data_IF_391724525764
#
_entry.id   IF_391724525764
#
_cell.length_a   1.000
_cell.length_b   1.000
_cell.length_c   1.000
_cell.angle_alpha   90.00
_cell.angle_beta   90.00
_cell.angle_gamma   90.00
#
_symmetry.space_group_name_H-M   'P 1'
#
loop_
_entity.id
_entity.type
_entity.pdbx_description
1 polymer ?
#
# COMPACT_ATOMS: atom_id res chain seq x y z
N UNK A 1 -23.21 -75.29 -0.85
CA UNK A 1 -23.56 -74.44 0.19
C UNK A 1 -22.10 -73.73 0.25
N UNK A 2 -22.02 -72.32 0.11
CA UNK A 2 -21.02 -71.17 0.73
C UNK A 2 -20.57 -70.82 -1.28
N UNK A 3 -20.53 -69.82 -1.85
CA UNK A 3 -20.97 -68.03 -1.85
C UNK A 3 -20.12 -67.94 -2.58
N UNK A 4 -20.64 -67.06 -3.73
CA UNK A 4 -20.03 -66.11 -5.01
C UNK A 4 -19.59 -64.73 -3.76
N UNK A 5 -17.99 -64.23 -3.73
CA UNK A 5 -18.01 -63.16 -3.36
C UNK A 5 -17.90 -62.32 -4.82
N UNK A 6 -19.08 -61.08 -4.98
CA UNK A 6 -18.91 -59.91 -5.87
C UNK A 6 -18.31 -59.14 -5.05
N UNK A 7 -17.59 -58.05 -5.82
CA UNK A 7 -16.73 -56.85 -5.66
C UNK A 7 -17.58 -56.46 -5.65
N UNK A 8 -18.20 -55.09 -4.75
CA UNK A 8 -18.80 -54.14 -4.90
C UNK A 8 -17.54 -52.71 -4.64
N UNK A 9 -17.16 -52.11 -5.80
CA UNK A 9 -16.70 -50.65 -5.80
C UNK A 9 -17.21 -50.16 -5.58
N UNK A 10 -17.15 -49.85 -4.27
CA UNK A 10 -18.37 -48.28 -3.72
C UNK A 10 -17.52 -46.78 -4.22
N UNK A 11 -17.87 -46.45 -5.16
CA UNK A 11 -18.24 -44.82 -6.38
C UNK A 11 -18.36 -43.51 -4.87
N UNK A 12 -17.43 -43.40 -4.04
CA UNK A 12 -18.20 -41.87 -2.91
C UNK A 12 -17.76 -40.54 -3.53
N UNK A 13 -19.36 -40.45 -4.47
CA UNK A 13 -19.02 -39.19 -5.27
C UNK A 13 -19.17 -38.37 -3.74
N UNK A 14 -18.10 -37.11 -3.66
CA UNK A 14 -17.96 -35.69 -2.66
C UNK A 14 -18.48 -34.74 -3.80
N UNK A 15 -19.96 -34.43 -3.60
CA UNK A 15 -20.01 -33.05 -3.82
C UNK A 15 -20.02 -32.58 -3.11
N UNK A 16 -18.71 -31.13 -3.73
CA UNK A 16 -18.28 -30.35 -2.76
C UNK A 16 -19.54 -29.28 -3.14
N UNK A 17 -20.34 -28.88 -2.37
CA UNK A 17 -20.86 -28.12 -2.24
C UNK A 17 -19.88 -26.41 -1.96
N UNK A 18 -20.12 -26.37 -3.36
CA UNK A 18 -19.45 -24.42 -3.49
C UNK A 18 -20.44 -23.72 -3.03
N UNK A 19 -19.94 -22.93 -1.60
CA UNK A 19 -21.18 -22.17 -0.96
C UNK A 19 -20.58 -20.40 -2.17
N UNK A 20 -21.04 -20.54 -2.75
CA UNK A 20 -20.57 -18.83 -3.22
C UNK A 20 -20.69 -18.01 -2.17
N UNK A 21 -19.54 -17.62 -1.72
CA UNK A 21 -19.28 -16.33 -0.14
C UNK A 21 -20.23 -15.26 -0.17
N UNK A 22 -20.60 -15.07 0.53
CA UNK A 22 -21.33 -13.64 0.59
C UNK A 22 -20.38 -13.10 1.03
N UNK A 23 -19.85 -11.72 0.61
CA UNK A 23 -18.56 -11.47 0.69
C UNK A 23 -19.67 -10.13 1.71
N UNK A 24 -19.86 -10.03 3.15
CA UNK A 24 -20.48 -9.55 3.47
C UNK A 24 -19.69 -8.17 3.99
N UNK A 25 -19.29 -7.11 3.11
CA UNK A 25 -19.24 -5.84 3.78
C UNK A 25 -19.28 -5.45 5.09
N UNK A 26 -17.94 -5.32 6.08
CA UNK A 26 -17.74 -5.33 7.61
C UNK A 26 -18.27 -4.19 7.38
N UNK A 27 -19.28 -3.64 7.80
CA UNK A 27 -19.64 -2.28 8.43
C UNK A 27 -18.52 -1.57 9.30
N UNK A 28 -18.36 -0.64 9.44
CA UNK A 28 -17.66 0.07 10.16
C UNK A 28 -17.83 -0.14 11.50
N UNK A 29 -16.84 -0.23 11.98
CA UNK A 29 -16.81 -0.54 13.45
C UNK A 29 -16.96 0.84 14.56
N UNK A 30 -16.41 2.18 13.76
CA UNK A 30 -16.78 3.46 14.31
C UNK A 30 -17.94 4.19 13.70
N UNK A 31 -18.74 4.59 14.70
CA UNK A 31 -20.01 5.67 14.07
C UNK A 31 -19.55 6.94 12.75
N UNK A 32 -18.47 7.39 13.16
CA UNK A 32 -17.77 8.58 12.52
C UNK A 32 -16.80 8.35 11.68
N UNK A 33 -17.16 7.04 10.77
CA UNK A 33 -15.84 6.54 9.99
C UNK A 33 -17.00 6.09 9.16
N UNK A 34 -17.66 6.98 7.83
CA UNK A 34 -18.24 6.38 6.78
C UNK A 34 -18.14 5.21 6.04
N UNK A 35 -18.26 4.84 4.95
CA UNK A 35 -17.99 3.22 4.24
C UNK A 35 -16.74 3.91 3.32
N UNK A 36 -17.27 5.21 2.83
CA UNK A 36 -16.28 5.79 1.93
C UNK A 36 -15.37 6.85 2.36
N UNK A 37 -15.01 6.90 3.53
CA UNK A 37 -13.87 7.44 4.26
C UNK A 37 -12.69 6.89 4.07
N UNK A 38 -11.80 8.13 3.06
CA UNK A 38 -10.55 7.83 2.92
C UNK A 38 -9.85 6.98 3.35
N UNK A 39 -9.37 7.41 4.80
CA UNK A 39 -8.82 6.37 5.58
C UNK A 39 -9.17 5.13 6.56
N UNK A 40 -10.77 4.52 5.78
CA UNK A 40 -11.17 3.85 6.53
C UNK A 40 -10.50 2.38 6.57
N UNK A 41 -10.04 1.57 5.48
CA UNK A 41 -9.29 0.74 5.59
C UNK A 41 -8.24 0.35 6.56
N UNK A 42 -7.56 1.48 6.54
CA UNK A 42 -5.83 1.79 7.90
C UNK A 42 -6.89 1.75 9.05
N UNK A 43 -7.77 2.09 9.33
CA UNK A 43 -8.34 2.38 10.50
C UNK A 43 -8.53 1.35 11.04
N UNK A 44 -9.47 0.66 10.29
CA UNK A 44 -10.29 -0.85 10.48
C UNK A 44 -8.73 -2.28 10.57
N UNK A 45 -7.93 -1.92 9.46
CA UNK A 45 -6.49 -2.65 10.32
C UNK A 45 -6.26 -2.77 11.54
N UNK A 46 -5.82 -1.26 11.65
CA UNK A 46 -5.24 -0.68 12.95
C UNK A 46 -6.67 -1.52 13.94
N UNK A 47 -7.73 -0.97 13.69
CA UNK A 47 -8.72 -1.41 14.90
C UNK A 47 -8.98 -3.66 15.20
N UNK A 48 -8.64 -4.27 13.71
CA UNK A 48 -8.77 -5.34 13.94
C UNK A 48 -7.51 -6.26 14.56
N UNK A 49 -6.27 -5.86 14.26
CA UNK A 49 -5.27 -5.91 15.27
C UNK A 49 -5.04 -5.16 16.45
N UNK A 50 -6.38 -4.55 17.13
CA UNK A 50 -6.84 -4.51 18.65
C UNK A 50 -5.45 -2.90 18.96
N UNK A 51 -4.96 -2.06 18.00
CA UNK A 51 -3.96 -1.23 18.20
C UNK A 51 -5.07 0.50 18.44
N UNK A 52 -5.93 0.28 17.89
CA UNK A 52 -6.70 1.61 17.78
C UNK A 52 -7.93 0.79 18.31
N UNK A 53 -8.97 1.69 19.23
CA UNK A 53 -10.11 1.11 20.45
C UNK A 53 -11.00 2.08 19.97
N UNK A 54 -10.78 3.12 19.87
CA UNK A 54 -11.78 4.38 19.15
C UNK A 54 -12.04 4.55 21.19
N UNK A 55 -12.89 5.60 20.80
CA UNK A 55 -13.57 6.08 22.34
C UNK A 55 -14.97 5.10 22.60
N UNK A 56 -15.20 5.32 24.06
CA UNK A 56 -16.11 4.44 24.78
C UNK A 56 -18.11 5.12 24.30
N UNK A 57 -17.82 6.43 23.05
CA UNK A 57 -19.45 6.40 22.51
C UNK A 57 -19.00 5.72 21.22
N UNK A 58 -18.23 5.11 21.14
CA UNK A 58 -18.51 4.37 20.01
C UNK A 58 -17.94 5.17 18.33
N UNK A 59 -16.88 6.24 18.69
CA UNK A 59 -16.47 7.17 17.44
C UNK A 59 -14.86 6.83 17.88
N UNK A 60 -14.40 7.30 16.38
CA UNK A 60 -12.69 7.02 16.14
C UNK A 60 -12.44 8.46 16.52
N UNK A 61 -13.33 9.67 16.05
CA UNK A 61 -13.06 10.93 15.57
C UNK A 61 -11.63 11.63 14.98
N UNK A 62 -11.87 11.02 13.61
CA UNK A 62 -10.37 11.02 12.99
C UNK A 62 -10.36 11.96 12.60
N UNK A 63 -10.87 13.36 12.12
CA UNK A 63 -10.31 14.50 11.91
C UNK A 63 -9.58 15.03 13.04
N UNK A 64 -9.71 14.92 14.45
CA UNK A 64 -9.13 15.73 15.42
C UNK A 64 -7.78 14.86 15.32
N UNK A 65 -6.86 16.04 16.01
CA UNK A 65 -5.27 16.04 16.78
C UNK A 65 -4.66 14.55 16.86
N UNK A 66 -4.18 14.02 16.61
CA UNK A 66 -3.88 12.68 17.35
C UNK A 66 -2.99 13.01 18.44
N UNK A 67 -3.14 12.74 19.85
CA UNK A 67 -2.06 13.32 20.78
C UNK A 67 -0.51 12.96 20.94
N UNK A 68 -0.25 13.29 21.72
CA UNK A 68 1.05 12.63 21.91
C UNK A 68 1.02 11.36 22.31
N UNK A 69 0.45 11.20 23.99
CA UNK A 69 0.28 10.39 24.55
C UNK A 69 -0.70 9.02 23.43
N UNK A 70 -1.83 9.14 22.76
CA UNK A 70 -2.10 8.31 21.95
C UNK A 70 -1.57 7.41 21.12
N UNK A 71 -0.85 8.68 20.55
CA UNK A 71 0.52 7.73 19.68
C UNK A 71 1.80 6.99 20.44
N UNK A 72 1.71 6.90 21.91
CA UNK A 72 2.55 6.65 22.10
C UNK A 72 1.71 5.27 22.62
N UNK A 73 0.34 5.12 23.05
CA UNK A 73 -0.37 4.20 23.14
C UNK A 73 -0.25 2.93 21.78
N UNK A 74 -0.52 3.99 21.29
CA UNK A 74 -0.82 3.40 19.60
C UNK A 74 0.35 2.30 19.48
N UNK A 75 1.70 2.88 19.30
CA UNK A 75 2.57 2.41 18.84
C UNK A 75 3.65 1.31 20.07
N UNK A 76 2.73 1.08 21.60
CA UNK A 76 3.10 0.32 22.42
C UNK A 76 2.01 -1.07 22.24
N UNK A 77 1.13 -0.90 21.82
CA UNK A 77 0.21 -1.92 21.22
C UNK A 77 0.55 -2.28 20.17
N UNK A 78 1.00 -1.56 19.18
CA UNK A 78 1.66 -2.14 18.09
C UNK A 78 2.99 -3.15 18.08
N UNK A 79 3.80 -2.69 18.90
CA UNK A 79 4.95 -3.52 18.89
C UNK A 79 4.87 -4.63 20.03
N UNK A 80 3.79 -4.61 20.87
CA UNK A 80 3.67 -5.96 22.15
C UNK A 80 4.62 -5.43 22.92
N UNK A 81 5.01 -3.82 23.41
CA UNK A 81 6.19 -3.27 24.20
C UNK A 81 5.25 -4.03 25.61
N UNK A 82 6.16 -4.66 26.24
CA UNK A 82 6.14 -4.64 27.84
C UNK A 82 5.61 -3.41 28.99
N UNK A 83 5.02 -3.32 29.18
CA UNK A 83 4.63 -2.36 30.12
C UNK A 83 5.03 -2.39 31.47
N UNK A 84 5.16 -3.23 32.02
CA UNK A 84 5.02 -3.46 33.64
C UNK A 84 6.81 -3.09 33.63
N UNK A 85 7.09 -2.48 35.11
CA UNK A 85 8.49 -2.12 35.44
C UNK A 85 9.30 -1.28 34.99
N UNK A 86 9.13 -0.26 33.97
CA UNK A 86 9.19 0.34 33.09
C UNK A 86 10.32 1.30 33.82
N UNK A 87 11.43 1.94 33.83
CA UNK A 87 12.06 3.24 34.63
C UNK A 87 11.07 4.20 34.36
N UNK A 88 11.33 4.88 35.69
CA UNK A 88 10.79 6.22 35.88
C UNK A 88 10.56 7.14 34.58
N UNK A 89 10.29 8.00 33.28
CA UNK A 89 10.61 7.97 32.15
C UNK A 89 11.11 10.20 32.53
N UNK A 90 10.79 10.01 34.21
CA UNK A 90 11.26 11.83 34.77
C UNK A 90 10.69 12.95 33.99
N UNK A 91 9.72 12.75 33.64
CA UNK A 91 8.43 13.57 33.31
C UNK A 91 8.03 14.43 33.97
N UNK A 92 7.46 15.83 34.55
CA UNK A 92 6.96 16.05 35.35
C UNK A 92 5.32 16.25 35.39
N UNK A 93 4.66 16.18 33.83
CA UNK A 93 3.54 16.59 33.62
C UNK A 93 2.95 15.29 33.60
N UNK A 94 3.58 14.01 33.69
CA UNK A 94 3.10 12.68 33.41
C UNK A 94 2.04 11.99 34.93
N UNK A 95 2.46 12.56 35.67
CA UNK A 95 2.06 11.75 37.07
C UNK A 95 0.87 11.51 37.40
N UNK A 96 -0.12 12.56 36.95
CA UNK A 96 -1.59 12.07 36.92
C UNK A 96 -2.21 11.72 35.80
N UNK A 97 -1.77 11.10 34.94
CA UNK A 97 -2.05 9.86 33.74
C UNK A 97 -2.84 8.81 34.53
N UNK A 98 -3.95 8.94 33.59
CA UNK A 98 -4.28 7.08 34.05
C UNK A 98 -3.26 5.69 33.73
N UNK A 99 -3.12 5.05 34.40
CA UNK A 99 -2.25 3.66 34.72
C UNK A 99 -1.74 3.17 33.20
N UNK A 100 -2.70 3.14 31.99
CA UNK A 100 -2.14 2.74 31.02
C UNK A 100 -1.39 4.06 29.84
N UNK A 101 -1.64 5.09 29.70
CA UNK A 101 -0.94 6.15 29.23
C UNK A 101 0.47 6.50 29.98
N UNK A 102 0.24 6.12 31.29
CA UNK A 102 1.73 6.57 31.72
C UNK A 102 2.63 5.31 31.58
N UNK A 103 2.22 4.31 31.25
CA UNK A 103 3.22 3.10 30.93
C UNK A 103 3.54 2.81 29.77
N UNK A 104 2.54 3.57 29.03
CA UNK A 104 2.57 3.57 27.51
C UNK A 104 4.07 4.43 27.33
N UNK A 105 3.67 5.79 27.99
CA UNK A 105 4.97 6.60 27.69
C UNK A 105 6.53 6.29 28.29
N UNK A 106 6.32 5.52 29.60
CA UNK A 106 7.27 4.90 30.10
C UNK A 106 7.89 3.96 29.33
N UNK A 107 7.77 2.91 28.27
CA UNK A 107 7.92 1.89 27.48
C UNK A 107 8.68 2.65 26.40
N UNK A 108 7.43 3.64 25.39
CA UNK A 108 8.26 4.04 24.26
C UNK A 108 9.38 4.93 25.01
N UNK A 109 9.36 5.73 25.77
CA UNK A 109 10.81 6.41 25.96
C UNK A 109 11.91 5.58 26.57
N UNK A 110 11.43 4.37 27.23
CA UNK A 110 12.83 3.34 27.48
C UNK A 110 13.82 2.83 26.36
N UNK A 111 12.44 2.11 25.41
CA UNK A 111 12.46 1.94 23.72
C UNK A 111 13.67 3.00 23.16
N UNK A 112 13.26 4.33 23.57
CA UNK A 112 13.83 5.18 22.62
C UNK A 112 13.38 5.73 21.73
N UNK A 113 12.43 4.96 21.46
CA UNK A 113 11.17 5.63 20.41
C UNK A 113 10.45 7.27 20.68
N UNK A 114 10.42 7.61 21.83
CA UNK A 114 10.17 9.06 22.06
C UNK A 114 11.38 9.27 23.10
N UNK A 115 11.94 10.60 23.04
CA UNK A 115 12.67 11.06 23.47
C UNK A 115 12.66 11.40 25.15
N UNK A 116 13.51 11.34 25.56
CA UNK A 116 14.01 11.73 27.26
C UNK A 116 13.74 13.24 27.33
N UNK A 117 13.43 14.09 28.54
CA UNK A 117 13.04 15.30 28.32
C UNK A 117 12.07 15.44 30.00
N UNK A 118 12.19 17.19 30.06
CA UNK A 118 11.78 17.55 31.48
C UNK A 118 10.13 17.50 31.31
N UNK A 119 9.55 17.57 30.11
CA UNK A 119 8.26 17.27 29.79
C UNK A 119 7.78 16.48 28.79
N UNK A 120 6.56 15.70 28.68
CA UNK A 120 6.00 15.00 27.61
C UNK A 120 5.12 15.72 26.81
N UNK A 121 4.82 16.78 27.41
CA UNK A 121 3.31 17.21 27.01
C UNK A 121 2.11 16.27 26.15
N UNK A 122 1.78 15.63 27.11
CA UNK A 122 0.57 14.13 26.50
C UNK A 122 -0.66 14.81 25.86
N UNK A 123 -0.91 16.02 26.08
CA UNK A 123 -2.38 16.42 25.60
C UNK A 123 -1.99 17.44 24.13
N UNK A 124 -0.80 17.52 24.10
CA UNK A 124 -0.58 18.40 22.64
C UNK A 124 -0.76 17.43 21.45
N UNK A 125 -0.96 17.80 20.25
CA UNK A 125 -0.83 17.58 19.18
C UNK A 125 0.10 16.84 18.60
N UNK A 126 0.78 15.39 18.05
CA UNK A 126 1.76 14.89 17.29
C UNK A 126 1.64 15.92 16.33
N UNK A 127 2.94 16.60 16.28
CA UNK A 127 3.16 16.97 14.98
C UNK A 127 3.92 15.77 13.92
N UNK A 128 3.82 15.99 12.36
CA UNK A 128 4.24 15.12 11.13
C UNK A 128 5.75 14.80 11.39
N UNK A 129 6.30 15.81 12.01
CA UNK A 129 8.26 15.55 12.31
C UNK A 129 8.01 14.76 13.29
N UNK A 130 7.19 14.84 14.60
CA UNK A 130 7.59 13.94 15.57
C UNK A 130 6.88 12.58 15.23
N UNK A 131 5.84 12.71 14.63
CA UNK A 131 5.61 11.17 13.80
C UNK A 131 6.55 10.79 13.05
N UNK A 132 7.13 11.10 12.18
CA UNK A 132 8.48 10.79 11.16
C UNK A 132 8.99 9.80 12.09
N UNK A 133 9.71 10.71 13.50
CA UNK A 133 10.94 10.29 14.02
C UNK A 133 10.57 8.86 14.74
N UNK A 134 9.15 9.12 15.15
CA UNK A 134 8.63 8.06 16.23
C UNK A 134 8.68 6.59 15.48
N UNK A 135 7.95 6.67 14.10
CA UNK A 135 7.95 5.66 13.20
C UNK A 135 9.01 5.26 12.47
N UNK A 136 10.48 6.02 12.65
CA UNK A 136 11.33 5.81 12.05
C UNK A 136 11.79 4.65 12.95
N UNK A 137 12.41 5.23 14.47
CA UNK A 137 12.47 4.43 16.03
C UNK A 137 11.98 3.61 16.00
N UNK A 138 10.93 3.44 16.01
CA UNK A 138 9.86 2.35 16.55
C UNK A 138 10.04 0.70 15.58
N UNK A 139 10.49 0.97 14.49
CA UNK A 139 10.50 -0.35 13.05
C UNK A 139 11.71 0.15 12.19
N UNK A 140 12.99 0.63 13.01
CA UNK A 140 14.38 0.95 12.78
C UNK A 140 14.34 0.78 11.32
N UNK A 141 13.11 2.04 10.64
CA UNK A 141 13.22 2.21 9.05
C UNK A 141 14.44 2.96 8.12
N UNK A 142 14.80 2.10 7.09
CA UNK A 142 16.07 2.64 6.97
C UNK A 142 15.94 2.69 5.31
N UNK A 143 16.67 3.29 4.44
CA UNK A 143 16.36 3.65 3.37
C UNK A 143 16.71 5.15 2.69
N UNK A 144 16.96 5.75 1.97
CA UNK A 144 16.82 7.03 1.40
C UNK A 144 15.98 7.54 -0.11
N UNK A 145 15.41 8.74 0.27
CA UNK A 145 14.42 9.48 -0.75
C UNK A 145 15.36 10.14 -1.12
N UNK A 146 15.55 9.74 -3.00
CA UNK A 146 16.40 10.03 -3.51
C UNK A 146 15.98 11.87 -4.43
N UNK A 147 14.67 12.16 -4.13
CA UNK A 147 14.12 13.24 -4.29
C UNK A 147 14.44 14.69 -3.14
N UNK A 148 13.98 15.89 -3.36
CA UNK A 148 14.39 16.70 -2.08
C UNK A 148 12.97 17.11 -0.96
N UNK A 149 13.64 17.48 -0.04
CA UNK A 149 12.69 18.21 1.08
C UNK A 149 13.18 19.33 1.27
N UNK A 150 13.16 20.08 0.70
CA UNK A 150 12.84 21.52 1.21
C UNK A 150 12.96 22.19 2.57
N UNK A 151 11.98 21.93 3.53
CA UNK A 151 11.57 22.30 4.57
C UNK A 151 12.00 21.66 5.91
N UNK A 152 12.59 20.92 5.44
CA UNK A 152 13.56 19.97 6.79
C UNK A 152 14.84 20.19 6.52
N UNK A 153 15.66 20.85 7.68
CA UNK A 153 16.91 20.80 7.76
C UNK A 153 17.66 19.42 7.79
N UNK A 154 18.59 19.02 6.67
CA UNK A 154 19.21 17.96 6.48
C UNK A 154 19.94 16.86 7.62
N UNK A 155 20.57 17.80 8.28
CA UNK A 155 21.36 17.91 9.41
C UNK A 155 20.34 17.00 10.64
N UNK A 156 19.40 16.94 10.67
CA UNK A 156 18.18 17.18 11.78
C UNK A 156 17.84 14.94 11.83
N UNK A 157 17.50 15.23 13.13
CA UNK A 157 17.05 13.41 13.03
C UNK A 157 15.37 13.18 12.05
N UNK A 158 15.12 14.49 11.84
CA UNK A 158 13.93 15.04 11.33
C UNK A 158 14.02 14.66 9.82
N UNK A 159 15.01 15.26 9.37
CA UNK A 159 15.36 14.98 7.35
C UNK A 159 15.52 12.95 7.95
N UNK A 160 16.21 13.01 8.69
CA UNK A 160 16.45 11.03 8.52
C UNK A 160 15.17 10.38 8.21
N UNK A 161 14.33 10.69 9.64
CA UNK A 161 13.29 9.95 9.53
C UNK A 161 11.87 10.60 8.26
N UNK A 162 12.27 11.77 8.01
CA UNK A 162 11.15 11.98 6.92
C UNK A 162 11.89 11.12 4.99
N UNK A 163 12.75 10.73 4.95
CA UNK A 163 14.01 10.36 4.14
C UNK A 163 13.52 8.76 4.09
N UNK A 164 13.63 8.23 5.35
CA UNK A 164 12.89 6.89 5.51
C UNK A 164 11.93 6.40 5.22
N UNK A 165 10.65 7.04 5.78
CA UNK A 165 9.50 7.01 5.94
C UNK A 165 9.03 7.32 4.15
N UNK A 166 9.61 7.68 3.33
CA UNK A 166 9.14 8.50 2.03
C UNK A 166 9.77 7.10 1.20
N UNK A 167 11.67 6.61 1.62
CA UNK A 167 11.58 5.67 1.05
C UNK A 167 11.17 3.94 1.23
N UNK A 168 10.67 4.21 2.18
CA UNK A 168 9.24 3.08 2.12
C UNK A 168 8.17 2.80 2.12
N UNK A 169 7.67 4.16 1.53
CA UNK A 169 6.35 4.36 0.67
C UNK A 169 5.31 4.70 2.17
N UNK A 170 6.10 5.19 3.24
CA UNK A 170 5.22 5.83 4.09
C UNK A 170 4.41 6.97 3.64
N UNK A 171 5.34 7.60 3.30
CA UNK A 171 4.67 9.39 2.82
C UNK A 171 4.80 9.49 2.04
N UNK A 172 4.29 10.57 1.44
CA UNK A 172 4.75 11.34 -0.32
C UNK A 172 5.23 12.51 0.14
N UNK A 173 5.93 13.00 -0.46
CA UNK A 173 6.32 14.22 -0.62
C UNK A 173 5.64 14.99 -1.24
N UNK A 174 5.34 16.68 -1.16
CA UNK A 174 4.51 17.46 -1.37
C UNK A 174 4.92 17.76 -2.84
N UNK A 175 3.96 18.27 -3.83
CA UNK A 175 4.54 18.76 -5.50
C UNK A 175 5.36 20.03 -4.93
N UNK A 176 4.98 20.35 -3.69
CA UNK A 176 6.05 21.64 -3.67
C UNK A 176 7.52 21.56 -3.30
N UNK A 177 7.67 20.17 -2.95
CA UNK A 177 8.68 19.68 -2.20
C UNK A 177 8.82 19.60 -0.71
N UNK A 178 7.84 20.08 -0.40
CA UNK A 178 7.65 19.97 1.42
C UNK A 178 7.35 18.82 2.25
N UNK A 179 7.48 18.68 3.39
CA UNK A 179 7.00 17.69 4.24
C UNK A 179 6.00 18.22 5.29
N UNK A 180 5.79 19.29 5.45
CA UNK A 180 5.69 20.44 6.39
C UNK A 180 5.24 19.90 8.22
N UNK A 181 6.47 19.61 8.72
CA UNK A 181 7.15 18.43 9.87
C UNK A 181 6.26 19.55 11.08
N UNK A 182 5.99 20.49 11.30
CA UNK A 182 5.67 21.38 11.91
C UNK A 182 3.70 21.42 12.09
N UNK A 183 3.35 20.69 10.95
CA UNK A 183 1.97 20.93 11.44
C UNK A 183 1.47 19.40 12.19
N UNK A 184 0.56 19.75 12.67
CA UNK A 184 -0.27 18.50 13.45
C UNK A 184 -0.88 17.56 12.75
N UNK A 185 -0.86 16.05 12.99
CA UNK A 185 -1.69 15.36 12.17
C UNK A 185 -3.07 15.06 12.97
N UNK A 186 -3.95 14.53 11.97
CA UNK A 186 -5.53 14.32 12.13
C UNK A 186 -5.20 12.57 13.08
N UNK A 187 -5.79 12.24 13.62
CA UNK A 187 -5.85 10.58 13.87
C UNK A 187 -5.94 10.05 12.68
N UNK A 188 -6.79 10.09 11.88
CA UNK A 188 -7.09 9.35 10.50
C UNK A 188 -5.57 9.33 9.88
N UNK A 189 -4.97 10.50 9.43
CA UNK A 189 -3.72 10.59 8.97
C UNK A 189 -2.43 10.21 9.93
N UNK A 190 -2.40 10.11 10.87
CA UNK A 190 -1.69 9.09 11.81
C UNK A 190 -1.79 7.64 11.28
N UNK A 191 -3.21 7.28 11.71
CA UNK A 191 -3.48 5.70 11.02
C UNK A 191 -3.17 5.29 9.61
N UNK A 192 -3.13 6.42 8.99
CA UNK A 192 -2.63 5.85 7.78
C UNK A 192 -1.08 5.65 7.53
N UNK A 193 -0.51 6.33 7.84
CA UNK A 193 1.21 6.56 8.02
C UNK A 193 1.64 5.29 8.74
N UNK A 194 0.54 4.98 10.00
CA UNK A 194 1.09 3.64 10.79
C UNK A 194 0.74 2.68 10.07
N UNK A 195 -0.48 2.68 9.66
CA UNK A 195 -0.89 1.25 9.08
C UNK A 195 0.20 0.68 7.89
N UNK A 196 0.62 1.85 7.22
CA UNK A 196 1.68 1.51 6.02
C UNK A 196 3.00 1.11 6.32
N UNK A 197 3.67 1.45 7.81
CA UNK A 197 4.53 1.28 8.35
C UNK A 197 4.57 -0.02 8.98
N UNK A 198 3.17 -0.48 9.21
CA UNK A 198 3.08 -1.81 9.73
C UNK A 198 2.74 -2.84 8.86
N UNK A 199 2.26 -2.76 7.48
CA UNK A 199 1.71 -3.56 6.62
C UNK A 199 1.97 -3.03 5.34
N UNK A 200 2.97 -3.08 4.14
CA UNK A 200 3.80 -2.90 2.72
C UNK A 200 2.39 -2.58 1.90
N UNK A 201 0.88 -3.47 1.88
CA UNK A 201 -0.04 -3.46 1.13
C UNK A 201 -0.80 -2.06 1.43
N UNK A 202 -0.32 -1.02 2.56
CA UNK A 202 -1.18 -0.01 2.44
C UNK A 202 -0.23 1.21 1.77
N UNK A 203 0.88 0.56 1.58
CA UNK A 203 2.27 1.68 1.00
C UNK A 203 1.73 2.49 0.06
N UNK A 204 2.25 3.71 -0.59
CA UNK A 204 1.86 4.50 -1.76
C UNK A 204 2.36 4.21 -2.95
N UNK A 205 1.42 3.83 -4.20
CA UNK A 205 1.29 2.99 -4.79
C UNK A 205 1.08 1.78 -4.40
N UNK A 206 0.89 0.54 -3.54
CA UNK A 206 0.99 -0.45 -2.94
C UNK A 206 -1.16 -1.15 -3.58
N UNK A 207 -1.27 -2.44 -3.29
CA UNK A 207 -2.42 -2.87 -3.70
C UNK A 207 -3.76 -1.84 -2.46
N UNK A 208 -3.42 -1.51 -1.59
CA UNK A 208 -4.62 -1.29 -0.89
C UNK A 208 -4.44 0.36 -1.04
N UNK A 209 -3.46 1.08 -2.10
CA UNK A 209 -3.57 2.81 -2.15
C UNK A 209 -2.47 2.68 -3.26
N UNK A 210 -3.15 2.62 -4.53
CA UNK A 210 -2.99 2.56 -6.14
C UNK A 210 -2.59 3.60 -6.56
N UNK A 211 -1.95 3.92 -7.43
CA UNK A 211 -1.42 5.10 -8.11
C UNK A 211 -2.82 5.32 -8.93
N UNK A 212 -3.58 6.47 -9.29
CA UNK A 212 -4.73 6.86 -9.95
C UNK A 212 -4.03 7.13 -11.35
N UNK A 213 -5.07 7.19 -12.61
CA UNK A 213 -5.11 7.70 -13.85
C UNK A 213 -4.01 8.98 -13.74
N UNK A 214 -3.15 8.74 -14.84
CA UNK A 214 -2.32 10.44 -14.73
C UNK A 214 -1.21 10.41 -13.62
N UNK A 215 -1.31 9.67 -12.81
CA UNK A 215 0.10 9.73 -11.61
C UNK A 215 1.60 9.33 -12.07
N UNK A 216 2.10 10.05 -12.73
CA UNK A 216 3.57 9.36 -12.51
C UNK A 216 4.21 9.04 -11.00
N UNK A 217 4.50 7.90 -11.05
CA UNK A 217 5.20 6.39 -9.62
C UNK A 217 6.98 6.91 -10.40
N UNK A 218 7.34 6.57 -9.58
CA UNK A 218 9.45 5.91 -9.52
C UNK A 218 8.78 4.78 -8.77
N UNK A 219 9.48 3.71 -10.11
CA UNK A 219 10.46 2.33 -9.11
C UNK A 219 11.66 2.52 -9.48
N UNK A 220 12.34 1.36 -8.58
CA UNK A 220 13.76 1.32 -8.36
C UNK A 220 13.97 -0.33 -7.81
N UNK A 221 14.91 -0.48 -8.99
CA UNK A 221 15.49 -1.98 -8.62
C UNK A 221 17.39 -1.85 -8.43
N UNK A 222 17.44 -2.12 -6.74
CA UNK A 222 18.72 -1.74 -6.44
C UNK A 222 19.43 -2.82 -6.54
N UNK A 223 18.79 -4.16 -6.98
CA UNK A 223 19.63 -5.43 -7.50
C UNK A 223 19.32 -6.27 -8.72
N UNK A 224 19.31 -5.58 -9.68
CA UNK A 224 18.61 -6.42 -11.35
C UNK A 224 20.25 -6.72 -11.42
N UNK A 225 20.14 -8.63 -11.36
CA UNK A 225 21.15 -8.89 -11.70
C UNK A 225 21.90 -8.70 -12.70
N UNK A 226 21.61 -8.37 -13.35
CA UNK A 226 21.77 -8.16 -15.35
C UNK A 226 21.81 -6.92 -15.60
N UNK A 227 20.63 -6.06 -14.95
CA UNK A 227 21.04 -4.74 -15.23
C UNK A 227 21.69 -3.70 -13.57
N UNK A 228 22.24 -4.11 -13.47
CA UNK A 228 22.74 -3.34 -12.16
C UNK A 228 21.50 -2.89 -11.20
N UNK A 229 21.80 -1.36 -10.66
CA UNK A 229 21.03 -0.50 -10.23
C UNK A 229 19.73 0.28 -11.48
N UNK A 230 18.39 0.00 -11.04
CA UNK A 230 17.57 0.76 -12.08
C UNK A 230 16.46 1.43 -11.28
N UNK A 231 16.37 3.01 -12.16
CA UNK A 231 15.29 3.10 -11.93
C UNK A 231 14.32 3.97 -12.90
N UNK A 232 13.26 4.07 -12.92
CA UNK A 232 12.07 4.56 -14.05
C UNK A 232 10.81 5.16 -13.53
N UNK A 233 10.52 6.04 -14.28
CA UNK A 233 9.14 6.94 -13.74
C UNK A 233 7.95 5.88 -14.51
N UNK A 234 6.56 5.81 -14.24
CA UNK A 234 5.98 4.65 -14.75
C UNK A 234 4.69 5.75 -14.44
N UNK A 235 3.62 5.29 -15.29
CA UNK A 235 2.50 6.45 -15.62
C UNK A 235 1.20 5.89 -16.40
N UNK A 236 0.20 5.33 -15.52
CA UNK A 236 -0.76 4.95 -16.54
C UNK A 236 -1.66 5.94 -16.99
N UNK A 237 -1.52 6.37 -18.30
CA UNK A 237 -1.67 7.54 -19.09
C UNK A 237 -3.31 7.59 -19.57
N UNK A 238 -4.13 6.21 -20.15
CA UNK A 238 -4.87 6.44 -20.92
C UNK A 238 -5.85 4.63 -20.14
N UNK A 239 -6.98 4.41 -20.34
CA UNK A 239 -8.04 3.59 -20.19
C UNK A 239 -9.04 3.41 -21.19
N UNK A 240 -8.97 1.73 -21.36
CA UNK A 240 -10.47 1.45 -22.62
C UNK A 240 -11.24 0.64 -21.39
N UNK A 241 -12.27 0.76 -20.76
CA UNK A 241 -12.58 -0.10 -19.86
C UNK A 241 -14.44 -1.11 -20.78
N UNK A 242 -14.49 -0.32 -21.60
CA UNK A 242 -15.70 -0.92 -22.97
C UNK A 242 -15.10 -1.72 -23.40
N UNK A 243 -15.47 -3.23 -23.28
CA UNK A 243 -15.14 -4.17 -23.53
C UNK A 243 -15.53 -4.03 -25.23
N UNK A 244 -16.42 -3.69 -25.89
CA UNK A 244 -16.37 -3.67 -26.68
C UNK A 244 -15.66 -2.80 -27.58
N UNK A 245 -15.12 -1.72 -27.13
CA UNK A 245 -14.36 -0.80 -27.50
C UNK A 245 -13.28 -1.30 -27.41
N UNK A 246 -12.89 -1.97 -26.54
CA UNK A 246 -11.30 -2.70 -26.37
C UNK A 246 -11.26 -3.82 -27.37
N UNK A 247 -12.20 -4.27 -27.34
CA UNK A 247 -12.03 -5.68 -28.41
C UNK A 247 -12.22 -5.36 -30.01
N UNK A 248 -12.63 -4.06 -30.34
CA UNK A 248 -12.54 -3.44 -31.52
C UNK A 248 -11.14 -3.07 -31.94
N UNK A 249 -10.42 -2.60 -31.17
CA UNK A 249 -8.69 -2.44 -31.56
C UNK A 249 -8.29 -3.22 -31.24
N UNK A 250 -8.77 -4.18 -30.29
CA UNK A 250 -7.73 -5.78 -30.49
C UNK A 250 -7.96 -6.39 -31.13
N UNK A 251 -9.07 -6.37 -32.32
CA UNK A 251 -9.16 -6.93 -33.24
C UNK A 251 -8.81 -6.54 -34.82
N UNK A 252 -8.66 -5.27 -34.88
CA UNK A 252 -8.20 -4.19 -35.97
C UNK A 252 -6.66 -4.22 -35.90
N UNK A 253 -5.89 -4.23 -34.60
CA UNK A 253 -4.96 -4.74 -35.05
C UNK A 253 -4.00 -5.85 -35.40
N UNK A 254 -4.85 -7.13 -34.81
CA UNK A 254 -5.18 -8.74 -35.57
C UNK A 254 -5.82 -9.54 -35.65
N UNK A 255 -6.30 -9.55 -36.75
CA UNK A 255 -7.37 -10.15 -37.17
C UNK A 255 -7.79 -11.48 -36.76
N UNK A 256 -6.50 -12.20 -36.36
CA UNK A 256 -6.45 -13.44 -35.71
C UNK A 256 -6.52 -13.42 -34.45
N UNK A 257 -6.82 -12.21 -33.64
CA UNK A 257 -7.21 -12.36 -32.38
C UNK A 257 -8.46 -12.55 -32.18
N UNK A 258 -8.52 -13.36 -30.94
CA UNK A 258 -9.63 -14.16 -30.57
C UNK A 258 -10.74 -13.22 -29.52
N UNK A 259 -12.24 -13.17 -29.80
CA UNK A 259 -12.77 -12.54 -28.68
C UNK A 259 -13.30 -12.97 -27.50
N UNK A 260 -13.02 -12.14 -26.37
CA UNK A 260 -13.39 -12.98 -25.09
C UNK A 260 -14.20 -13.72 -24.57
N UNK A 261 -13.88 -14.82 -24.22
CA UNK A 261 -14.83 -15.72 -23.37
C UNK A 261 -16.16 -15.38 -23.10
N UNK A 262 -17.16 -16.19 -23.03
CA UNK A 262 -18.26 -15.71 -22.07
C UNK A 262 -17.96 -15.71 -20.77
N UNK A 263 -18.55 -14.45 -20.19
CA UNK A 263 -18.95 -13.61 -19.12
C UNK A 263 -17.55 -12.64 -18.45
N UNK A 264 -16.03 -12.65 -19.39
CA UNK A 264 -14.84 -12.24 -19.95
C UNK A 264 -15.63 -10.80 -20.95
N UNK A 265 -14.19 -10.18 -20.43
CA UNK A 265 -13.95 -8.85 -21.70
C UNK A 265 -12.49 -8.25 -21.33
N UNK A 266 -12.35 -7.91 -22.42
CA UNK A 266 -11.14 -7.39 -22.30
C UNK A 266 -11.00 -5.42 -22.27
N UNK A 267 -10.02 -5.33 -21.51
CA UNK A 267 -10.15 -4.11 -21.46
C UNK A 267 -8.41 -3.42 -22.10
N UNK A 268 -7.94 -2.32 -22.24
CA UNK A 268 -6.86 -1.81 -22.30
C UNK A 268 -6.30 -0.62 -21.21
N UNK A 269 -5.43 -0.68 -21.17
CA UNK A 269 -4.81 0.35 -20.53
C UNK A 269 -3.46 0.54 -20.93
N UNK A 270 -3.35 2.12 -21.27
CA UNK A 270 -1.93 2.79 -21.73
C UNK A 270 -1.07 2.99 -20.51
N UNK A 271 -0.23 2.77 -20.62
CA UNK A 271 1.06 2.85 -20.07
C UNK A 271 2.29 3.88 -20.40
N UNK A 272 3.16 4.81 -19.79
CA UNK A 272 4.14 5.73 -20.40
C UNK A 272 4.91 5.18 -19.11
N UNK A 273 6.33 4.69 -20.12
CA UNK A 273 7.64 4.46 -19.19
C UNK A 273 9.04 5.29 -19.24
N UNK A 274 9.56 5.92 -18.65
CA UNK A 274 11.13 6.87 -18.82
C UNK A 274 12.25 5.87 -18.16
N UNK A 275 13.04 5.30 -18.64
CA UNK A 275 14.28 4.92 -17.90
C UNK A 275 14.98 6.10 -17.23
N UNK A 276 15.01 6.27 -15.87
CA UNK A 276 16.21 7.62 -15.65
C UNK A 276 17.05 7.34 -15.47
N UNK A 277 17.38 5.91 -14.93
CA UNK A 277 18.79 5.53 -14.40
C UNK A 277 19.18 4.01 -15.18
N UNK A 278 19.64 3.51 -15.75
CA UNK A 278 20.43 1.94 -15.88
C UNK A 278 21.98 1.78 -15.63
N UNK A 279 21.86 1.07 -14.99
CA UNK A 279 23.16 0.95 -14.73
C UNK A 279 24.18 0.34 -15.69
N UNK A 280 23.46 -0.91 -15.87
CA UNK A 280 24.24 -1.85 -17.05
C UNK A 280 23.38 -1.95 -18.09
N UNK A 281 23.68 -1.49 -19.18
CA UNK A 281 23.17 -1.79 -20.97
C UNK A 281 21.75 -1.05 -20.37
N UNK A 282 20.72 -1.99 -21.08
CA UNK A 282 19.59 -1.39 -21.13
C UNK A 282 18.79 -2.16 -20.49
N UNK A 283 17.29 -1.90 -20.22
CA UNK A 283 15.84 -2.43 -19.31
C UNK A 283 15.40 -2.81 -20.17
N UNK A 284 14.64 -4.04 -20.33
CA UNK A 284 14.00 -4.42 -21.50
C UNK A 284 12.17 -4.62 -20.68
N UNK A 285 11.41 -3.98 -21.07
CA UNK A 285 9.89 -3.92 -20.79
C UNK A 285 9.02 -4.12 -21.36
N UNK A 286 7.81 -5.11 -21.00
CA UNK A 286 6.96 -5.88 -21.61
C UNK A 286 5.70 -6.24 -20.87
N UNK A 287 4.75 -6.43 -22.03
CA UNK A 287 3.22 -6.86 -20.95
C UNK A 287 3.05 -7.66 -20.46
N UNK A 288 4.20 -8.73 -20.04
CA UNK A 288 3.93 -9.44 -18.83
C UNK A 288 4.64 -9.01 -17.57
N UNK A 289 4.88 -7.70 -18.01
CA UNK A 289 5.37 -7.07 -16.46
C UNK A 289 4.18 -6.52 -15.73
N UNK A 290 3.20 -6.96 -16.37
CA UNK A 290 1.60 -6.50 -15.58
C UNK A 290 0.82 -7.66 -15.43
N UNK A 291 0.29 -7.38 -14.75
CA UNK A 291 -0.98 -8.53 -13.83
C UNK A 291 -2.22 -8.05 -13.66
N UNK A 292 -3.27 -8.09 -13.74
CA UNK A 292 -4.89 -7.93 -13.30
C UNK A 292 -5.12 -8.20 -12.23
N UNK A 293 -5.83 -7.87 -11.24
CA UNK A 293 -6.03 -8.18 -10.01
C UNK A 293 -7.14 -7.87 -9.43
N UNK A 294 -8.02 -9.17 -9.03
CA UNK A 294 -9.89 -8.47 -9.49
C UNK A 294 -10.10 -7.62 -8.01
N UNK A 295 -11.07 -7.23 -7.90
CA UNK A 295 -11.70 -6.67 -6.43
C UNK A 295 -11.30 -7.34 -5.08
N UNK A 296 -11.95 -8.95 -5.87
CA UNK A 296 -11.54 -10.09 -4.47
C UNK A 296 -10.71 -10.48 -4.38
N UNK A 297 -9.27 -9.83 -5.13
CA UNK A 297 -7.83 -10.73 -4.80
C UNK A 297 -7.09 -11.54 -5.63
N UNK A 298 -8.25 -12.09 -7.13
CA UNK A 298 -7.81 -13.55 -7.51
C UNK A 298 -6.88 -12.66 -8.40
N UNK A 299 -6.02 -13.38 -8.98
CA UNK A 299 -5.35 -12.64 -10.09
C UNK A 299 -6.03 -13.14 -11.50
N UNK A 300 -6.26 -12.40 -12.20
CA UNK A 300 -6.47 -13.12 -13.95
C UNK A 300 -5.53 -13.50 -14.85
N UNK A 301 -5.90 -14.25 -15.63
CA UNK A 301 -4.92 -15.26 -16.61
C UNK A 301 -4.70 -13.71 -17.57
N UNK A 302 -3.28 -14.04 -18.14
CA UNK A 302 -2.65 -13.47 -19.47
C UNK A 302 -3.96 -13.63 -20.20
N UNK A 303 -3.77 -12.12 -21.08
CA UNK A 303 -5.05 -12.26 -22.36
C UNK A 303 -3.77 -12.10 -23.35
N UNK A 304 -4.08 -13.41 -23.84
CA UNK A 304 -3.62 -13.66 -25.45
C UNK A 304 -4.17 -13.39 -26.27
N UNK A 305 -3.84 -11.88 -25.83
CA UNK A 305 -3.78 -11.65 -27.93
C UNK A 305 -2.67 -10.61 -28.26
N UNK A 306 -2.60 -10.04 -29.34
CA UNK A 306 -1.63 -9.15 -30.22
C UNK A 306 -2.41 -8.04 -29.43
N UNK A 307 -1.57 -7.09 -28.77
CA UNK A 307 -1.64 -5.57 -28.54
C UNK A 307 -2.12 -4.92 -29.13
N UNK A 308 -3.17 -3.43 -28.96
CA UNK A 308 -3.11 -2.46 -30.06
C UNK A 308 -1.86 -1.70 -30.18
N UNK A 309 -1.66 -1.24 -31.53
CA UNK A 309 -0.19 -0.43 -31.44
C UNK A 309 -0.60 1.59 -30.83
N UNK A 310 0.24 1.63 -30.06
CA UNK A 310 1.46 1.50 -30.13
C UNK A 310 1.48 0.22 -29.12
N UNK A 311 2.85 -0.80 -28.70
CA UNK A 311 2.82 -1.55 -27.66
C UNK A 311 3.65 -1.05 -26.83
N UNK A 312 3.57 -1.07 -25.26
CA UNK A 312 4.20 -0.98 -24.75
C UNK A 312 5.52 -1.90 -24.65
N UNK A 313 6.05 -2.91 -25.13
CA UNK A 313 7.04 -3.46 -24.68
C UNK A 313 8.52 -2.99 -25.55
N UNK A 314 9.63 -2.42 -24.92
CA UNK A 314 10.47 -1.86 -25.55
C UNK A 314 12.27 -2.28 -24.45
N UNK A 315 12.94 -2.01 -25.56
CA UNK A 315 14.23 -2.01 -24.79
C UNK A 315 15.26 -0.31 -24.36
N UNK A 316 14.86 -0.27 -22.94
CA UNK A 316 15.35 1.35 -22.61
C UNK A 316 16.46 0.96 -22.69
N UNK A 317 17.40 2.41 -22.75
CA UNK A 317 18.56 2.76 -22.42
C UNK A 317 18.13 3.54 -21.34
N UNK A 318 19.22 4.33 -20.17
CA UNK A 318 18.96 5.44 -19.74
C UNK A 318 18.70 6.94 -20.84
N UNK A 319 17.31 7.40 -20.04
CA UNK A 319 16.82 8.78 -20.83
C UNK A 319 15.83 8.29 -21.61
N UNK A 320 15.47 6.78 -22.26
CA UNK A 320 14.63 6.62 -22.93
C UNK A 320 13.06 6.52 -22.69
N UNK A 321 12.52 6.81 -23.45
CA UNK A 321 10.92 6.43 -23.08
C UNK A 321 10.26 5.70 -24.07
N UNK A 322 9.45 4.90 -23.83
CA UNK A 322 8.05 4.08 -24.25
C UNK A 322 6.73 4.53 -23.82
N UNK A 323 5.64 4.54 -24.43
CA UNK A 323 4.55 4.84 -24.09
C UNK A 323 3.74 3.85 -25.32
N UNK A 324 2.76 2.61 -24.52
CA UNK A 324 1.78 1.63 -25.34
C UNK A 324 0.93 1.04 -24.46
N UNK A 325 -0.06 0.16 -25.59
CA UNK A 325 -1.23 -0.20 -24.64
C UNK A 325 -0.73 -1.71 -23.87
N UNK A 326 -1.30 -2.03 -23.47
CA UNK A 326 -1.60 -3.73 -22.50
C UNK A 326 -2.94 -3.65 -22.36
N UNK A 327 -2.79 -5.06 -22.99
CA UNK A 327 -4.67 -5.52 -22.75
C UNK A 327 -4.74 -6.95 -21.74
N UNK A 328 -5.98 -6.77 -20.88
CA UNK A 328 -5.63 -7.64 -19.75
C UNK A 328 -7.15 -8.10 -19.86
N UNK A 329 -7.65 -9.66 -19.62
CA UNK A 329 -8.81 -10.41 -20.01
C UNK A 329 -9.41 -10.10 -18.57
N UNK A 330 -10.84 -9.77 -18.27
CA UNK A 330 -10.85 -9.33 -16.85
C UNK A 330 -12.48 -10.15 -16.85
N UNK A 331 -13.11 -10.17 -16.04
CA UNK A 331 -14.61 -10.70 -15.61
C UNK A 331 -15.41 -9.33 -15.74
N UNK A 332 -16.69 -9.43 -17.08
CA UNK A 332 -17.02 -8.89 -17.39
C UNK A 332 -17.72 -7.24 -16.20
N UNK A 333 -17.99 -8.00 -15.59
CA UNK A 333 -18.49 -6.98 -13.85
C UNK A 333 -17.54 -6.64 -12.89
N UNK A 334 -16.64 -7.17 -12.82
CA UNK A 334 -14.97 -6.29 -12.41
C UNK A 334 -14.52 -5.39 -12.64
N UNK A 335 -13.82 -4.33 -11.15
CA UNK A 335 -12.88 -3.50 -12.12
C UNK A 335 -11.93 -3.79 -11.09
N UNK A 336 -10.56 -4.48 -11.57
CA UNK A 336 -9.31 -4.55 -11.34
C UNK A 336 -8.43 -3.55 -10.76
N UNK A 337 -7.59 -3.71 -10.02
CA UNK A 337 -5.93 -3.10 -10.29
C UNK A 337 -5.39 -3.70 -10.76
N UNK A 338 -4.65 -2.95 -11.67
CA UNK A 338 -3.33 -3.87 -12.43
C UNK A 338 -1.94 -3.01 -11.46
N UNK A 339 -1.05 -4.17 -11.75
CA UNK A 339 0.26 -4.47 -10.96
C UNK A 339 1.31 -4.69 -11.83
N UNK A 340 2.60 -4.07 -11.66
CA UNK A 340 3.76 -3.79 -11.99
C UNK A 340 4.73 -4.94 -11.55
N UNK A 341 5.21 -5.89 -12.02
CA UNK A 341 6.04 -6.50 -11.40
C UNK A 341 5.22 -7.49 -9.79
N UNK A 342 4.40 -8.12 -10.01
CA UNK A 342 3.50 -8.52 -8.44
C UNK A 342 4.58 -9.62 -7.72
N UNK A 343 4.84 -9.18 -6.52
CA UNK A 343 5.98 -9.75 -5.63
C UNK A 343 6.95 -9.31 -5.40
N UNK A 344 7.33 -8.73 -5.98
CA UNK A 344 8.76 -8.11 -6.30
C UNK A 344 8.88 -6.95 -4.86
N UNK A 345 9.64 -6.77 -4.13
CA UNK A 345 9.92 -5.33 -3.39
C UNK A 345 9.17 -3.62 -4.01
N UNK A 346 9.47 -4.29 -4.82
CA UNK A 346 9.10 -2.86 -5.68
C UNK A 346 7.81 -2.25 -6.38
N UNK A 347 7.23 -3.52 -6.55
CA UNK A 347 5.76 -3.63 -7.26
C UNK A 347 4.87 -2.25 -6.97
N UNK A 348 4.45 -1.89 -7.85
CA UNK A 348 3.55 -0.59 -8.27
C UNK A 348 2.24 -0.81 -8.91
N UNK A 349 1.08 -0.69 -7.83
CA UNK A 349 -0.47 -1.09 -8.27
C UNK A 349 -1.17 0.67 -8.86
N UNK A 350 -1.69 0.42 -9.54
CA UNK A 350 -2.60 1.45 -10.43
C UNK A 350 -3.85 0.79 -10.46
N UNK A 351 -4.56 2.01 -10.40
CA UNK A 351 -6.31 1.87 -10.45
C UNK A 351 -6.89 2.65 -12.14
N UNK A 352 -8.02 1.81 -12.34
CA UNK A 352 -8.08 2.52 -13.61
C UNK A 352 -9.45 3.60 -13.39
N UNK A 353 -9.70 3.82 -12.17
CA UNK A 353 -10.78 4.91 -12.23
C UNK A 353 -10.18 6.08 -12.12
#
# INVERSE_FOLDING_TARGET
>A
MRKFYSFILVFSLLVSIVFPGVVTEAKSKFKDVPEDFWAKAEIEFLSSKGIIKGYNDGTFKPNEPVKRVQAAIMITRALGLNTSNRPNPGFKDIKNLDKEAYNAIAAVVDEGIFPKGTYFNPHKPLTRGDMAIALLEAYDLKGEYTGYVWDVDKNTKTFRAVNALAANGITKIYEDGTFKPNNSVTRAQFSVFFARTIDKSFAVNARLNPAPLGKTVIGQKSKDYINGQLKYELQLIDVILDGDQAWQMIQAENMFNEPAPAGMKYILAKFKIKALQVQQGSFYVSNIDFEAVSKSGTIYKYAPVVTPSPEFGAELYTGGENAGWVAFLINENDQPTIVWHRGEPDELWFTLD
#
